data_IF_535844260127
#
_entry.id   IF_535844260127
#
_cell.length_a   1.000
_cell.length_b   1.000
_cell.length_c   1.000
_cell.angle_alpha   90.00
_cell.angle_beta   90.00
_cell.angle_gamma   90.00
#
_symmetry.space_group_name_H-M   'P 1'
#
loop_
_entity.id
_entity.type
_entity.pdbx_description
1 polymer ?
#
# COMPACT_ATOMS: atom_id res chain seq x y z
N UNK A 1 13.38 9.61 -11.95
CA UNK A 1 12.45 9.34 -11.38
C UNK A 1 12.86 10.46 -10.23
N UNK A 2 12.04 11.51 -10.10
CA UNK A 2 12.68 12.41 -8.88
C UNK A 2 11.56 11.45 -7.14
N UNK A 3 12.27 11.96 -6.47
CA UNK A 3 11.87 11.10 -4.81
C UNK A 3 10.75 11.87 -4.70
N UNK A 4 9.76 12.89 -5.08
CA UNK A 4 8.76 13.17 -4.92
C UNK A 4 7.74 12.75 -5.56
N UNK A 5 8.17 12.36 -7.20
CA UNK A 5 7.39 11.53 -7.90
C UNK A 5 7.38 9.97 -7.86
N UNK A 6 8.20 9.45 -6.41
CA UNK A 6 8.01 8.32 -6.17
C UNK A 6 7.08 8.42 -5.17
N UNK A 7 6.97 9.43 -4.12
CA UNK A 7 6.42 9.21 -3.45
C UNK A 7 5.19 9.61 -3.57
N UNK A 8 4.59 10.39 -4.47
CA UNK A 8 3.55 10.27 -5.13
C UNK A 8 2.91 9.19 -6.10
N UNK A 9 3.49 8.36 -6.62
CA UNK A 9 3.63 7.14 -6.56
C UNK A 9 3.10 6.08 -6.09
N UNK A 10 3.65 6.20 -5.10
CA UNK A 10 3.50 5.19 -3.84
C UNK A 10 2.75 5.49 -3.39
N UNK A 11 1.88 7.07 -2.62
CA UNK A 11 1.04 7.27 -2.01
C UNK A 11 -0.47 7.07 -3.16
N UNK A 12 -0.53 6.79 -4.31
CA UNK A 12 -1.65 6.49 -5.26
C UNK A 12 -1.93 5.38 -5.06
N UNK A 13 -0.78 4.43 -5.01
CA UNK A 13 -0.93 2.50 -5.47
C UNK A 13 -1.29 2.44 -3.54
N UNK A 14 -1.03 3.01 -2.90
CA UNK A 14 -1.76 2.59 -1.20
C UNK A 14 -3.34 3.52 -0.95
N UNK A 15 -3.61 4.70 -1.38
CA UNK A 15 -5.03 4.87 -2.00
C UNK A 15 -5.69 4.29 -2.48
N UNK A 16 -5.20 3.37 -3.65
CA UNK A 16 -5.86 2.79 -3.92
C UNK A 16 -6.28 1.57 -3.72
N UNK A 17 -4.94 0.44 -3.10
CA UNK A 17 -5.22 -0.34 -2.24
C UNK A 17 -6.62 -0.45 -0.91
N UNK A 18 -6.30 0.70 -0.43
CA UNK A 18 -7.63 0.95 0.55
C UNK A 18 -8.55 2.24 0.27
N UNK A 19 -8.67 1.87 -1.25
CA UNK A 19 -10.22 2.79 -1.89
C UNK A 19 -11.28 2.01 -2.12
N UNK A 20 -12.60 2.33 -1.33
CA UNK A 20 -14.01 1.86 -0.91
C UNK A 20 -14.06 0.85 -2.17
N UNK A 21 -13.96 0.99 -3.63
CA UNK A 21 -14.04 -0.01 -4.80
C UNK A 21 -13.01 -0.89 -4.39
N UNK A 22 -11.93 -0.93 -4.44
CA UNK A 22 -10.57 -1.95 -4.00
C UNK A 22 -11.37 -3.10 -2.77
N UNK A 23 -11.49 -2.32 -1.56
CA UNK A 23 -12.06 -2.96 -0.51
C UNK A 23 -13.33 -4.03 -0.69
N UNK A 24 -14.49 -3.09 -1.56
CA UNK A 24 -15.67 -4.03 -1.89
C UNK A 24 -14.93 -5.71 -2.64
N UNK A 25 -14.05 -5.24 -3.36
CA UNK A 25 -14.03 -6.24 -4.38
C UNK A 25 -12.83 -7.63 -3.73
N UNK A 26 -11.84 -6.67 -3.16
CA UNK A 26 -11.03 -7.32 -2.50
C UNK A 26 -11.02 -8.03 -1.01
N UNK A 27 -11.07 -9.25 -0.87
CA UNK A 27 -11.27 -9.75 0.02
C UNK A 27 -10.13 -10.31 0.41
N UNK A 28 -8.76 -10.50 0.01
CA UNK A 28 -7.40 -10.91 0.36
C UNK A 28 -7.32 -9.74 1.20
N UNK A 29 -7.37 -8.33 1.10
CA UNK A 29 -7.08 -6.96 1.92
C UNK A 29 -7.97 -7.08 3.39
N UNK A 30 -9.35 -7.59 3.03
CA UNK A 30 -10.17 -7.20 4.22
C UNK A 30 -9.82 -8.42 5.14
N UNK A 31 -9.43 -9.72 4.58
CA UNK A 31 -8.67 -10.78 5.60
C UNK A 31 -7.72 -10.88 6.34
N UNK A 32 -7.09 -9.82 5.68
CA UNK A 32 -6.00 -9.24 6.92
C UNK A 32 -5.83 -7.97 7.19
N UNK A 33 -6.94 -7.38 7.48
CA UNK A 33 -7.02 -6.18 8.49
C UNK A 33 -7.93 -7.12 9.58
N UNK A 34 -7.37 -6.25 10.77
CA UNK A 34 -7.28 -6.45 12.07
C UNK A 34 -8.71 -5.93 12.67
N UNK A 35 -9.68 -6.25 13.85
CA UNK A 35 -10.60 -5.54 14.25
C UNK A 35 -11.36 -4.19 13.98
N UNK A 36 -9.92 -3.41 13.95
CA UNK A 36 -9.78 -1.78 13.87
C UNK A 36 -9.50 -1.34 12.12
N UNK A 37 -9.32 -2.29 11.52
CA UNK A 37 -9.16 -1.93 9.89
C UNK A 37 -7.84 -1.86 10.08
N UNK A 38 -6.75 -2.52 10.76
CA UNK A 38 -5.31 -2.43 10.31
C UNK A 38 -4.72 -3.00 9.28
N UNK A 39 -3.64 -3.07 8.97
CA UNK A 39 -2.93 -3.87 8.22
C UNK A 39 -1.70 -3.96 8.38
N UNK A 40 -0.56 -4.58 8.71
CA UNK A 40 0.74 -4.80 9.00
C UNK A 40 1.39 -4.05 7.72
N UNK A 41 2.11 -2.78 7.83
CA UNK A 41 3.21 -2.10 6.93
C UNK A 41 3.76 -3.43 5.86
N UNK A 42 4.24 -4.24 6.65
CA UNK A 42 5.06 -5.40 6.39
C UNK A 42 4.31 -5.95 4.79
N UNK A 43 2.95 -6.42 5.09
CA UNK A 43 2.30 -7.03 3.68
C UNK A 43 2.44 -5.82 2.85
N UNK A 44 1.98 -4.61 3.07
CA UNK A 44 1.97 -3.63 1.94
C UNK A 44 2.64 -3.81 1.21
N UNK A 45 4.06 -3.83 1.78
CA UNK A 45 5.80 -3.39 1.50
C UNK A 45 5.79 -4.66 0.50
N UNK A 46 4.94 -5.68 0.90
CA UNK A 46 5.17 -6.93 0.34
C UNK A 46 4.43 -7.22 -1.34
N UNK A 47 3.47 -5.90 -1.54
CA UNK A 47 3.05 -6.62 -2.97
C UNK A 47 3.70 -5.62 -4.07
N UNK A 48 3.19 -6.53 -5.32
CA UNK A 48 4.25 -6.37 -6.32
C UNK A 48 4.47 -5.01 -6.56
N UNK A 49 3.02 -4.51 -6.93
CA UNK A 49 3.35 -2.94 -7.14
C UNK A 49 4.11 -2.17 -6.26
N UNK A 50 4.02 -2.37 -4.90
CA UNK A 50 5.21 -1.56 -4.16
C UNK A 50 6.13 -1.93 -4.44
N UNK A 51 6.50 -3.22 -4.45
CA UNK A 51 7.92 -3.86 -4.78
C UNK A 51 8.40 -3.42 -6.12
N UNK A 52 7.47 -3.07 -7.17
CA UNK A 52 8.11 -2.49 -8.40
C UNK A 52 8.41 -1.09 -8.04
N UNK A 53 8.05 0.17 -7.07
CA UNK A 53 8.28 1.36 -7.13
C UNK A 53 9.40 1.24 -5.99
N UNK A 54 9.38 0.80 -5.05
CA UNK A 54 10.64 0.52 -3.66
C UNK A 54 10.71 -0.53 -3.23
N UNK A 55 12.09 -1.03 -2.81
CA UNK A 55 12.50 -1.92 -1.72
C UNK A 55 12.72 -1.35 -0.30
N UNK A 56 12.22 -0.38 -0.30
CA UNK A 56 12.79 -0.32 0.72
C UNK A 56 11.64 0.35 1.65
N UNK A 57 11.23 -0.66 3.13
CA UNK A 57 10.18 -0.20 3.46
C UNK A 57 9.73 0.95 4.35
N UNK A 58 11.26 2.00 4.66
CA UNK A 58 11.19 3.04 5.05
C UNK A 58 10.69 4.06 4.48
N UNK A 59 10.84 4.07 3.26
CA UNK A 59 9.84 4.73 2.28
C UNK A 59 8.65 4.60 2.09
N UNK A 60 8.04 3.42 2.14
CA UNK A 60 6.76 3.06 2.30
C UNK A 60 5.72 3.48 3.97
N UNK A 61 7.00 3.66 4.35
CA UNK A 61 6.17 4.48 5.75
C UNK A 61 6.51 6.13 6.10
N UNK A 62 7.33 6.52 4.98
CA UNK A 62 7.17 8.19 4.87
C UNK A 62 6.14 9.06 4.05
N UNK A 63 5.09 7.82 3.84
CA UNK A 63 4.44 8.84 2.63
C UNK A 63 2.93 9.21 2.73
#
# INVERSE_FOLDING_TARGET
MSDEALKDSLRKQIEYYFSEENLQKDFFMRRRMDKDGFIPIALIASFHRVQALTQDVGKVIEV
#
